data_IF_520002350044
#
_entry.id   IF_520002350044
#
_cell.length_a   1.000
_cell.length_b   1.000
_cell.length_c   1.000
_cell.angle_alpha   90.00
_cell.angle_beta   90.00
_cell.angle_gamma   90.00
#
_symmetry.space_group_name_H-M   'P 1'
#
loop_
_entity.id
_entity.type
_entity.pdbx_description
1 polymer ?
#
# COMPACT_ATOMS: atom_id res chain seq x y z
N UNK A 1 -20.12 -9.88 17.18
CA UNK A 1 -19.80 -8.92 15.50
C UNK A 1 -21.32 -8.48 15.52
N UNK A 2 -21.17 -7.12 15.73
CA UNK A 2 -22.27 -6.22 15.51
C UNK A 2 -23.31 -6.29 14.13
N UNK A 3 -24.33 -6.36 14.02
CA UNK A 3 -25.41 -6.64 12.56
C UNK A 3 -24.78 -5.59 11.81
N UNK A 4 -24.70 -4.27 12.05
CA UNK A 4 -24.21 -3.70 11.14
C UNK A 4 -22.84 -3.68 10.63
N UNK A 5 -22.00 -4.42 11.41
CA UNK A 5 -20.32 -4.73 10.76
C UNK A 5 -21.04 -6.42 9.37
N UNK A 6 -21.63 -7.62 10.65
CA UNK A 6 -22.41 -8.23 9.37
C UNK A 6 -22.92 -8.20 8.37
N UNK A 7 -23.86 -6.78 8.06
CA UNK A 7 -24.36 -5.93 6.72
C UNK A 7 -23.24 -5.62 6.04
N UNK A 8 -21.77 -5.02 6.37
CA UNK A 8 -21.51 -4.52 5.55
C UNK A 8 -20.28 -5.22 5.29
N UNK A 9 -19.96 -5.98 6.00
CA UNK A 9 -18.98 -7.16 5.08
C UNK A 9 -19.66 -8.37 4.62
N UNK A 10 -21.29 -8.13 4.52
CA UNK A 10 -21.60 -9.37 4.24
C UNK A 10 -21.46 -10.09 2.56
N UNK A 11 -21.19 -8.54 1.68
CA UNK A 11 -20.56 -9.19 0.49
C UNK A 11 -19.10 -10.13 0.26
N UNK A 12 -18.57 -9.03 1.46
CA UNK A 12 -16.77 -10.11 0.90
C UNK A 12 -16.95 -11.13 1.61
N UNK A 13 -17.75 -11.67 2.55
CA UNK A 13 -18.09 -13.40 3.11
C UNK A 13 -18.76 -13.80 1.89
N UNK A 14 -19.46 -13.42 1.04
CA UNK A 14 -20.86 -13.99 -0.15
C UNK A 14 -19.68 -14.15 -1.26
N UNK A 15 -18.75 -13.17 -1.35
CA UNK A 15 -17.43 -13.07 -2.93
C UNK A 15 -16.51 -14.13 -3.10
N UNK A 16 -16.46 -14.23 -1.68
CA UNK A 16 -15.26 -15.50 -1.71
C UNK A 16 -14.07 -15.85 -2.50
N UNK A 17 -13.94 -15.28 -3.83
CA UNK A 17 -13.08 -15.00 -4.39
C UNK A 17 -12.95 -13.93 -5.09
N UNK A 18 -11.65 -13.39 -5.14
CA UNK A 18 -10.81 -11.97 -5.75
C UNK A 18 -9.50 -12.75 -5.82
N UNK A 19 -8.57 -11.56 -6.39
CA UNK A 19 -7.28 -11.61 -7.04
C UNK A 19 -6.58 -10.55 -5.78
N UNK A 20 -5.53 -11.08 -5.70
CA UNK A 20 -4.14 -9.76 -4.90
C UNK A 20 -3.12 -9.67 -6.30
N UNK A 21 -3.17 -8.51 -6.40
CA UNK A 21 -2.28 -8.30 -7.72
C UNK A 21 -1.16 -7.26 -6.33
N UNK A 22 0.08 -8.20 -6.02
CA UNK A 22 1.37 -7.78 -5.03
C UNK A 22 2.40 -6.88 -6.83
N UNK A 23 2.66 -6.03 -7.07
CA UNK A 23 3.40 -5.14 -7.65
C UNK A 23 3.82 -4.02 -7.13
N UNK A 24 4.92 -3.93 -7.90
CA UNK A 24 5.63 -2.35 -7.70
C UNK A 24 7.24 -2.53 -7.93
N UNK A 25 8.32 -1.84 -6.89
CA UNK A 25 9.56 -1.92 -7.88
C UNK A 25 9.94 -3.10 -7.75
N UNK A 26 9.70 -3.83 -6.43
CA UNK A 26 10.45 -4.96 -6.48
C UNK A 26 10.18 -6.23 -7.41
N UNK A 27 9.09 -5.65 -8.70
CA UNK A 27 8.63 -6.77 -9.62
C UNK A 27 10.17 -6.45 -10.51
N UNK A 28 10.99 -5.57 -10.71
CA UNK A 28 12.35 -4.91 -11.41
C UNK A 28 13.06 -5.98 -11.24
N UNK A 29 13.71 -6.57 -9.67
CA UNK A 29 14.54 -7.17 -9.65
C UNK A 29 13.79 -8.61 -9.85
N UNK A 30 13.12 -9.13 -9.55
CA UNK A 30 12.20 -10.58 -10.27
C UNK A 30 12.66 -11.20 -8.98
N UNK A 31 12.78 -10.65 -7.48
CA UNK A 31 13.55 -11.54 -6.40
C UNK A 31 12.23 -11.40 -5.40
N UNK A 32 10.99 -11.25 -5.64
CA UNK A 32 9.80 -11.11 -4.79
C UNK A 32 10.01 -9.88 -3.78
N UNK A 33 8.93 -9.38 -3.20
CA UNK A 33 8.33 -8.05 -2.67
C UNK A 33 9.58 -7.62 -1.53
N UNK A 34 10.12 -8.68 -0.76
CA UNK A 34 11.00 -8.38 0.01
C UNK A 34 12.96 -8.33 -0.05
N UNK A 35 12.55 -8.23 -1.24
CA UNK A 35 13.66 -8.33 -1.89
C UNK A 35 14.77 -7.02 -1.39
N UNK A 36 14.11 -6.08 -1.24
CA UNK A 36 14.72 -4.51 0.01
C UNK A 36 15.22 -5.21 1.08
N UNK A 37 14.81 -5.73 1.80
CA UNK A 37 15.24 -6.36 3.40
C UNK A 37 15.78 -7.35 3.33
N UNK A 38 15.38 -8.22 2.39
CA UNK A 38 16.07 -9.28 2.16
C UNK A 38 17.78 -9.66 2.07
N UNK A 39 17.76 -8.41 1.58
CA UNK A 39 19.41 -8.19 0.98
C UNK A 39 20.46 -6.91 1.86
N UNK A 40 19.35 -6.36 2.64
CA UNK A 40 19.55 -4.95 3.65
C UNK A 40 20.33 -4.07 2.68
N UNK A 41 18.99 -3.75 1.46
CA UNK A 41 19.39 -2.71 0.65
C UNK A 41 19.30 -1.12 1.18
N UNK A 42 19.71 -0.24 1.59
CA UNK A 42 19.92 1.04 1.57
C UNK A 42 19.00 1.69 0.45
N UNK A 43 18.44 2.93 0.97
CA UNK A 43 17.84 3.61 -0.30
C UNK A 43 18.62 3.71 -1.40
N UNK A 44 19.71 4.30 -1.07
CA UNK A 44 20.65 4.34 -2.68
C UNK A 44 20.84 3.85 -3.26
N UNK A 45 21.05 2.04 -2.90
CA UNK A 45 20.94 0.49 -3.57
C UNK A 45 19.94 0.47 -4.16
N UNK A 46 18.47 1.55 -3.70
CA UNK A 46 17.33 0.60 -4.43
C UNK A 46 16.77 1.60 -5.04
N UNK A 47 17.56 2.71 -4.96
CA UNK A 47 16.97 3.90 -5.91
C UNK A 47 17.17 3.58 -7.46
N UNK A 48 18.20 2.98 -7.86
CA UNK A 48 18.08 2.49 -9.31
C UNK A 48 16.40 1.85 -9.51
N UNK A 49 15.90 1.36 -8.97
CA UNK A 49 14.63 0.48 -9.72
C UNK A 49 13.10 1.72 -9.86
N UNK A 50 13.40 2.88 -8.44
CA UNK A 50 12.93 4.07 -8.68
C UNK A 50 13.01 5.01 -10.06
N UNK A 51 14.04 5.15 -10.49
CA UNK A 51 14.60 5.65 -11.97
C UNK A 51 14.18 4.89 -12.99
N UNK A 52 14.32 3.47 -13.29
CA UNK A 52 13.85 2.56 -14.12
C UNK A 52 12.56 2.04 -13.91
N UNK A 53 11.61 2.34 -13.29
CA UNK A 53 10.32 2.49 -13.01
C UNK A 53 9.40 3.01 -14.36
N UNK A 54 9.48 2.13 -15.33
CA UNK A 54 8.57 2.50 -16.65
C UNK A 54 7.80 1.38 -17.29
N UNK A 55 6.56 1.45 -16.18
CA UNK A 55 5.93 -0.07 -17.02
C UNK A 55 4.70 0.45 -18.04
N UNK A 56 5.58 0.06 -19.17
CA UNK A 56 4.66 0.29 -20.45
C UNK A 56 3.68 -0.45 -21.12
N UNK A 57 3.54 -2.00 -20.38
CA UNK A 57 2.85 -3.11 -20.51
C UNK A 57 1.93 -3.27 -19.34
N UNK A 58 1.71 -1.74 -18.85
CA UNK A 58 0.62 -2.05 -17.53
C UNK A 58 -0.94 -1.43 -18.05
N UNK A 59 -1.77 -2.40 -18.42
CA UNK A 59 -2.86 -2.61 -18.72
C UNK A 59 -4.33 -3.01 -17.41
N UNK A 60 -4.23 -1.93 -16.60
CA UNK A 60 -5.52 -2.48 -15.60
C UNK A 60 -6.69 -3.09 -16.06
N UNK A 61 -7.15 -3.00 -17.17
CA UNK A 61 -8.42 -2.90 -17.87
C UNK A 61 -8.40 -4.97 -18.36
N UNK A 62 -7.29 -4.83 -18.97
CA UNK A 62 -6.76 -6.46 -19.33
C UNK A 62 -6.37 -7.37 -17.88
N UNK A 63 -6.17 -7.07 -17.11
CA UNK A 63 -6.43 -7.77 -15.40
C UNK A 63 -7.59 -7.60 -14.75
N UNK A 64 -8.11 -6.33 -14.64
CA UNK A 64 -9.48 -6.66 -14.25
C UNK A 64 -10.82 -7.66 -15.13
N UNK A 65 -10.51 -7.39 -16.22
CA UNK A 65 -11.02 -8.39 -17.38
C UNK A 65 -11.06 -9.89 -16.94
N UNK A 66 -9.89 -10.05 -17.30
CA UNK A 66 -9.22 -11.75 -16.50
C UNK A 66 -9.48 -12.07 -15.59
N UNK A 67 -10.03 -11.43 -14.63
CA UNK A 67 -10.00 -11.48 -13.20
C UNK A 67 -11.83 -11.41 -13.07
N UNK A 68 -12.42 -10.86 -13.92
CA UNK A 68 -14.10 -10.93 -14.12
C UNK A 68 -14.30 -12.11 -14.70
N UNK A 69 -13.98 -12.52 -15.71
CA UNK A 69 -13.93 -13.81 -17.01
C UNK A 69 -13.91 -14.89 -15.64
N UNK A 70 -12.87 -14.86 -15.19
CA UNK A 70 -12.75 -16.19 -14.09
C UNK A 70 -13.28 -16.27 -12.72
N UNK A 71 -14.82 -15.85 -12.59
CA UNK A 71 -15.75 -15.35 -11.66
C UNK A 71 -15.32 -14.67 -10.64
N UNK A 72 -14.17 -13.94 -10.55
CA UNK A 72 -13.66 -12.93 -9.57
C UNK A 72 -14.72 -12.23 -9.17
N UNK A 73 -14.71 -11.12 -7.62
CA UNK A 73 -15.72 -10.61 -7.10
C UNK A 73 -15.11 -9.13 -6.93
N UNK A 74 -13.58 -9.23 -6.96
CA UNK A 74 -13.25 -8.28 -6.06
C UNK A 74 -11.69 -8.15 -6.54
N UNK A 75 -10.94 -7.46 -6.77
CA UNK A 75 -9.57 -7.31 -6.97
C UNK A 75 -8.65 -6.35 -6.34
N UNK A 76 -7.43 -6.58 -5.19
CA UNK A 76 -6.51 -5.95 -4.49
C UNK A 76 -5.49 -5.85 -4.96
N UNK A 77 -5.13 -4.00 -5.38
CA UNK A 77 -3.82 -4.23 -5.93
C UNK A 77 -3.03 -3.12 -4.66
N UNK A 78 -2.12 -3.34 -4.78
CA UNK A 78 -1.01 -2.50 -3.83
C UNK A 78 -0.64 -0.97 -3.69
N UNK A 79 -1.14 -0.37 -3.48
CA UNK A 79 -1.18 0.83 -3.37
C UNK A 79 0.41 1.48 -2.86
N UNK A 80 0.43 1.09 -1.54
CA UNK A 80 2.20 1.13 -1.22
C UNK A 80 2.20 0.06 -0.50
N UNK A 81 3.65 -0.36 -1.24
CA UNK A 81 4.28 -1.84 -0.06
C UNK A 81 5.46 -1.15 0.97
N UNK A 82 6.26 -2.16 1.50
CA UNK A 82 7.24 -1.79 2.91
C UNK A 82 8.08 -0.70 2.48
N UNK A 83 8.67 -0.81 0.76
CA UNK A 83 9.99 -0.11 0.30
C UNK A 83 9.38 1.19 -0.05
N UNK A 84 7.85 1.78 0.68
CA UNK A 84 7.51 2.93 0.53
C UNK A 84 7.45 3.86 -0.73
N UNK A 85 7.35 2.84 -1.63
CA UNK A 85 7.19 3.57 -3.06
C UNK A 85 5.64 3.65 -3.31
N UNK A 86 4.88 4.87 -3.53
CA UNK A 86 3.54 4.92 -3.98
C UNK A 86 3.41 4.65 -5.50
N UNK A 87 2.30 3.91 -5.90
CA UNK A 87 1.43 3.66 -7.38
C UNK A 87 0.82 4.51 -7.20
N UNK A 88 0.15 5.72 -6.58
CA UNK A 88 -0.75 6.30 -6.50
C UNK A 88 0.16 8.03 -6.06
N UNK A 89 -0.78 8.99 -6.73
CA UNK A 89 -0.53 10.44 -6.91
C UNK A 89 -0.58 11.00 -5.64
N UNK A 90 0.06 10.23 -4.39
CA UNK A 90 0.54 11.36 -3.12
C UNK A 90 1.10 12.40 -3.00
N UNK A 91 0.49 13.29 -2.72
CA UNK A 91 0.98 14.39 -2.44
C UNK A 91 1.86 15.30 -1.01
N UNK A 92 2.08 14.08 -0.69
CA UNK A 92 3.14 13.84 0.79
C UNK A 92 4.51 13.36 0.70
N UNK A 93 4.92 12.42 -0.38
CA UNK A 93 5.87 12.17 -1.36
C UNK A 93 6.33 12.31 -2.34
N UNK A 94 7.59 12.50 -3.12
CA UNK A 94 8.33 12.80 -4.17
C UNK A 94 8.23 10.86 -4.54
N UNK A 95 8.55 10.21 -3.72
CA UNK A 95 8.75 8.55 -4.09
C UNK A 95 7.68 8.09 -4.50
N UNK A 96 6.93 8.07 -5.43
CA UNK A 96 5.64 8.00 -6.19
C UNK A 96 5.86 7.46 -7.47
N UNK A 97 4.78 6.56 -8.47
CA UNK A 97 4.54 6.48 -9.52
C UNK A 97 4.70 7.78 -11.02
N UNK A 98 4.29 8.81 -10.38
CA UNK A 98 3.68 10.15 -11.10
C UNK A 98 5.10 10.64 -11.36
N UNK A 99 6.07 10.79 -10.36
CA UNK A 99 7.59 11.03 -10.49
C UNK A 99 8.44 10.04 -11.47
N UNK A 100 8.46 9.01 -11.79
CA UNK A 100 8.99 8.08 -12.48
C UNK A 100 8.74 8.27 -13.95
N UNK A 101 9.29 7.32 -15.12
CA UNK A 101 9.04 7.48 -16.47
C UNK A 101 7.34 7.21 -16.56
N UNK A 102 6.97 6.34 -15.71
CA UNK A 102 5.35 5.85 -15.91
C UNK A 102 4.33 7.53 -15.61
N UNK A 103 4.77 8.29 -15.20
CA UNK A 103 4.17 9.53 -15.43
C UNK A 103 2.67 9.70 -15.02
N UNK A 104 1.99 8.68 -14.37
CA UNK A 104 0.68 8.18 -14.50
C UNK A 104 0.53 7.61 -12.83
N UNK A 105 -0.97 7.88 -12.48
CA UNK A 105 -1.32 7.41 -11.49
C UNK A 105 -2.12 6.62 -11.79
N UNK A 106 -1.48 4.86 -11.27
CA UNK A 106 -1.70 3.76 -11.70
C UNK A 106 -2.42 3.16 -10.79
N UNK A 107 -3.05 3.62 -9.38
CA UNK A 107 -4.09 2.85 -8.82
C UNK A 107 -5.30 3.74 -9.32
N UNK A 108 -5.17 4.80 -9.88
CA UNK A 108 -6.56 5.78 -10.53
C UNK A 108 -7.19 4.79 -11.81
N UNK A 109 -5.98 4.85 -12.35
CA UNK A 109 -6.63 3.65 -13.88
C UNK A 109 -6.86 2.57 -13.52
N UNK A 110 -6.26 1.81 -12.11
CA UNK A 110 -6.66 0.54 -11.42
C UNK A 110 -8.04 0.29 -11.10
N UNK A 111 -8.09 1.70 -9.94
CA UNK A 111 -9.72 1.72 -9.78
C UNK A 111 -10.37 1.81 -10.40
N UNK A 112 -10.42 2.72 -11.47
CA UNK A 112 -11.27 3.27 -12.79
C UNK A 112 -11.74 1.94 -13.88
N UNK A 113 -10.61 1.24 -13.91
CA UNK A 113 -10.98 -0.30 -14.48
C UNK A 113 -11.62 -1.18 -13.94
N UNK A 114 -11.50 -1.37 -12.59
CA UNK A 114 -12.24 -1.89 -11.61
C UNK A 114 -13.87 -1.86 -11.85
N UNK A 115 -14.04 -0.60 -11.55
CA UNK A 115 -15.81 0.07 -11.92
C UNK A 115 -16.31 0.01 -12.96
N UNK A 116 -15.26 0.01 -14.47
CA UNK A 116 -15.55 -0.11 -15.51
C UNK A 116 -16.54 -1.25 -15.74
N UNK A 117 -15.80 -2.39 -15.02
CA UNK A 117 -16.20 -3.87 -15.23
C UNK A 117 -17.10 -4.55 -13.70
N UNK A 118 -17.10 -3.47 -13.11
CA UNK A 118 -18.49 -3.78 -12.05
C UNK A 118 -18.04 -5.01 -10.84
N UNK A 119 -16.46 -5.04 -10.94
CA UNK A 119 -15.56 -5.74 -9.91
C UNK A 119 -15.38 -4.32 -8.15
N UNK A 120 -15.36 -5.01 -7.29
CA UNK A 120 -15.01 -4.38 -6.29
C UNK A 120 -13.62 -3.96 -6.08
N UNK A 121 -13.32 -2.65 -5.76
CA UNK A 121 -12.01 -2.02 -5.46
C UNK A 121 -11.68 -2.16 -3.82
N UNK A 122 -10.42 -3.09 -3.75
CA UNK A 122 -9.29 -3.23 -3.11
C UNK A 122 -8.21 -2.91 -3.24
N UNK A 123 -7.90 -1.73 -2.26
CA UNK A 123 -6.37 -1.67 -1.80
C UNK A 123 -5.49 -2.03 -0.93
N UNK A 124 -4.23 -2.44 -1.05
CA UNK A 124 -3.12 -2.86 -0.25
C UNK A 124 -2.56 -1.39 0.30
N UNK A 125 -2.54 -0.97 1.80
CA UNK A 125 -1.54 -0.24 2.10
C UNK A 125 -0.53 -1.07 3.39
N UNK A 126 0.88 -1.17 3.00
CA UNK A 126 1.56 -1.21 4.25
C UNK A 126 1.62 0.21 5.02
N UNK A 127 1.76 -0.18 6.65
CA UNK A 127 1.43 0.73 7.81
C UNK A 127 3.27 0.74 7.87
N UNK A 128 3.75 0.13 7.76
CA UNK A 128 5.44 0.37 7.51
C UNK A 128 6.12 0.89 6.37
N UNK A 129 7.17 1.40 6.81
CA UNK A 129 7.99 2.28 5.13
C UNK A 129 9.32 2.29 5.50
N UNK A 130 9.74 1.36 4.90
CA UNK A 130 11.27 1.53 5.01
C UNK A 130 12.12 2.60 4.42
N UNK A 131 11.56 3.40 3.63
CA UNK A 131 12.32 4.87 2.86
C UNK A 131 12.05 5.86 3.68
N UNK A 132 10.68 6.16 4.49
CA UNK A 132 10.53 7.13 5.70
C UNK A 132 12.23 7.73 5.92
N UNK A 133 12.43 8.41 6.23
CA UNK A 133 13.41 8.88 7.39
C UNK A 133 12.98 8.72 9.12
N UNK A 134 11.74 9.27 9.03
CA UNK A 134 11.19 9.16 10.52
C UNK A 134 10.52 7.49 10.89
N UNK A 135 10.87 6.62 10.10
CA UNK A 135 10.59 5.53 10.01
C UNK A 135 12.01 4.57 11.02
N UNK A 136 10.91 3.75 12.26
CA UNK A 136 12.40 3.53 13.00
C UNK A 136 13.12 2.33 12.03
N UNK A 137 14.44 2.68 12.43
CA UNK A 137 15.27 1.65 10.86
C UNK A 137 16.21 0.38 12.10
N UNK A 138 17.07 0.83 13.00
CA UNK A 138 17.77 0.16 13.99
C UNK A 138 16.44 -0.63 14.89
N UNK A 139 17.09 -2.19 15.02
CA UNK A 139 16.04 -3.09 15.85
C UNK A 139 14.40 -3.34 15.45
N UNK A 140 14.08 -3.02 13.97
CA UNK A 140 12.68 -2.89 13.56
C UNK A 140 13.11 -4.69 13.33
N UNK A 141 12.25 -5.42 13.15
CA UNK A 141 12.06 -7.08 12.98
C UNK A 141 12.52 -6.82 11.14
N UNK A 142 11.84 -5.98 10.13
CA UNK A 142 11.83 -6.73 8.98
C UNK A 142 12.58 -4.95 8.25
N UNK A 143 12.95 -3.93 8.92
CA UNK A 143 14.03 -3.02 8.04
C UNK A 143 14.84 -3.16 7.78
N UNK A 144 15.17 -2.82 6.34
CA UNK A 144 16.60 -3.43 5.69
C UNK A 144 18.05 -3.23 6.26
N UNK A 145 18.15 -2.16 7.38
CA UNK A 145 18.73 -1.41 8.00
C UNK A 145 18.70 -2.13 9.78
N UNK A 146 18.19 -2.82 9.89
CA UNK A 146 18.03 -3.69 11.32
C UNK A 146 18.66 -3.92 11.51
N UNK A 147 20.00 -4.29 11.65
CA UNK A 147 20.68 -4.59 11.79
C UNK A 147 22.33 -3.77 11.86
N UNK A 148 22.00 -2.38 10.96
CA UNK A 148 23.42 -1.52 11.17
C UNK A 148 22.93 -0.51 12.12
N UNK A 149 24.42 -1.04 13.11
CA UNK A 149 24.85 0.07 13.59
C UNK A 149 24.59 1.47 13.56
N UNK A 150 24.90 2.01 12.58
CA UNK A 150 24.81 3.33 12.00
C UNK A 150 23.85 4.19 12.15
N UNK A 151 22.50 3.58 12.65
CA UNK A 151 21.15 4.14 12.74
C UNK A 151 21.31 3.10 14.40
N UNK A 152 21.48 3.07 15.05
CA UNK A 152 21.47 2.65 16.78
C UNK A 152 20.88 4.09 17.30
N UNK A 153 21.58 5.09 17.02
CA UNK A 153 21.60 6.24 17.51
C UNK A 153 20.72 7.21 17.16
N UNK A 154 20.08 7.07 16.09
CA UNK A 154 19.26 7.54 15.12
C UNK A 154 18.11 8.96 15.58
N UNK A 155 18.11 9.96 15.61
CA UNK A 155 16.49 10.39 16.62
C UNK A 155 15.15 10.08 15.63
N UNK A 156 14.54 9.32 15.74
CA UNK A 156 13.42 8.90 14.72
C UNK A 156 12.14 9.63 15.80
N UNK A 157 11.57 10.67 14.82
CA UNK A 157 10.18 11.26 14.82
C UNK A 157 9.04 10.85 14.37
N UNK A 158 8.91 9.54 15.23
CA UNK A 158 7.64 8.64 14.56
C UNK A 158 6.12 9.37 14.79
N UNK A 159 6.05 10.05 15.38
CA UNK A 159 4.63 10.92 15.06
C UNK A 159 4.53 11.62 14.15
N UNK A 160 5.83 11.99 13.67
CA UNK A 160 5.49 12.60 11.74
C UNK A 160 5.14 11.76 10.61
N UNK A 161 5.69 10.47 11.23
CA UNK A 161 6.16 9.18 10.26
C UNK A 161 4.26 9.00 10.21
N UNK A 162 3.90 8.84 11.51
CA UNK A 162 2.15 8.66 11.82
C UNK A 162 1.29 9.67 10.85
N UNK A 163 1.41 11.26 11.12
CA UNK A 163 0.79 12.01 10.10
C UNK A 163 0.99 11.86 9.02
N UNK A 164 2.08 11.32 8.17
CA UNK A 164 2.23 10.85 7.49
C UNK A 164 1.80 9.80 6.77
N UNK A 165 1.92 8.80 6.97
CA UNK A 165 1.03 7.64 6.69
C UNK A 165 -0.52 7.47 6.79
N UNK A 166 -0.95 8.04 8.37
CA UNK A 166 -2.35 8.63 8.14
C UNK A 166 -3.08 9.86 7.02
N UNK A 167 -1.87 10.61 6.35
CA UNK A 167 -2.12 11.22 5.49
C UNK A 167 -2.47 10.61 4.18
N UNK A 168 -1.71 9.94 3.88
CA UNK A 168 -1.59 8.86 2.73
C UNK A 168 -2.73 8.36 2.59
N UNK A 169 -3.23 7.40 3.71
CA UNK A 169 -4.28 6.89 3.77
C UNK A 169 -6.20 7.50 3.71
N UNK A 170 -6.05 8.75 3.87
CA UNK A 170 -6.65 9.80 3.62
C UNK A 170 -6.93 9.90 2.15
N UNK A 171 -6.14 10.47 1.38
CA UNK A 171 -6.01 10.62 0.41
C UNK A 171 -6.39 9.59 -0.51
N UNK A 172 -5.93 8.33 -0.24
CA UNK A 172 -6.66 6.70 -0.55
C UNK A 172 -8.24 7.24 -0.43
N UNK A 173 -8.40 7.32 0.43
CA UNK A 173 -10.21 7.17 0.90
C UNK A 173 -11.02 8.39 0.72
N UNK A 174 -10.39 9.34 -0.02
CA UNK A 174 -11.07 10.81 -0.34
C UNK A 174 -10.78 10.87 -2.13
N UNK A 175 -10.03 10.50 -2.56
CA UNK A 175 -9.69 10.91 -3.88
C UNK A 175 -9.67 9.89 -4.81
N UNK A 176 -9.87 8.75 -4.32
CA UNK A 176 -10.10 7.61 -5.41
C UNK A 176 -11.57 6.66 -5.57
N UNK A 177 -12.54 7.49 -5.03
CA UNK A 177 -13.77 7.23 -4.88
C UNK A 177 -14.00 5.97 -4.29
N UNK A 178 -15.17 5.42 -4.19
CA UNK A 178 -15.66 4.31 -3.58
C UNK A 178 -14.66 3.20 -3.30
N UNK A 179 -14.34 3.03 -2.43
CA UNK A 179 -12.93 1.39 -2.01
C UNK A 179 -14.14 0.43 -1.43
N UNK A 180 -14.19 -0.66 -1.70
CA UNK A 180 -14.84 -1.56 -0.88
C UNK A 180 -13.66 -2.24 -0.09
N UNK A 181 -12.66 -2.81 0.05
CA UNK A 181 -11.56 -2.95 0.78
C UNK A 181 -10.72 -2.19 0.85
N UNK A 182 -10.11 -2.06 1.97
CA UNK A 182 -8.30 -1.59 2.55
C UNK A 182 -8.21 -2.53 3.33
N UNK A 183 -6.75 -2.61 2.57
CA UNK A 183 -6.20 -4.14 3.80
C UNK A 183 -4.69 -3.36 3.80
N UNK A 184 -4.99 -3.42 5.80
CA UNK A 184 -3.35 -2.97 6.42
C UNK A 184 -2.77 -3.66 6.32
N UNK A 185 -1.47 -3.86 6.01
CA UNK A 185 -0.77 -4.65 6.29
C UNK A 185 0.71 -4.13 6.91
N UNK A 186 1.24 -5.30 8.27
CA UNK A 186 1.99 -5.54 8.88
C UNK A 186 2.23 -4.35 10.35
N UNK A 187 1.55 -5.46 11.08
CA UNK A 187 1.33 -5.08 12.65
C UNK A 187 2.25 -6.27 13.91
N UNK A 188 3.07 -5.92 14.09
CA UNK A 188 4.01 -7.18 14.33
C UNK A 188 4.56 -6.60 15.96
N UNK A 189 4.87 -7.30 17.27
CA UNK A 189 6.10 -7.39 18.12
C UNK A 189 4.89 -6.29 19.37
N UNK A 190 5.64 -5.05 19.53
CA UNK A 190 4.75 -3.81 20.05
C UNK A 190 4.38 -3.10 19.04
N UNK A 191 4.01 -3.01 18.13
CA UNK A 191 4.20 -2.20 16.87
C UNK A 191 2.60 -2.57 16.48
N UNK A 192 1.86 -2.78 17.25
CA UNK A 192 0.23 -2.76 17.29
C UNK A 192 -0.63 -2.05 17.85
N UNK A 193 -1.94 -2.44 17.28
CA UNK A 193 -2.52 -0.93 17.77
C UNK A 193 -2.42 0.05 17.79
N UNK A 194 -2.66 0.68 18.81
CA UNK A 194 -2.62 2.38 19.24
C UNK A 194 -1.23 2.85 19.15
N UNK A 195 0.20 2.15 18.98
CA UNK A 195 0.84 2.41 18.36
C UNK A 195 1.00 3.14 17.36
N UNK A 196 -0.38 2.22 16.65
CA UNK A 196 -0.34 3.21 14.85
C UNK A 196 -1.37 3.99 14.72
N UNK A 197 -2.06 4.84 16.10
CA UNK A 197 -3.30 5.16 16.05
C UNK A 197 -4.72 4.62 15.42
N UNK A 198 -4.31 3.03 15.49
CA UNK A 198 -5.24 2.71 14.58
C UNK A 198 -6.96 2.52 14.94
N UNK A 199 -7.11 3.43 16.14
CA UNK A 199 -8.73 3.71 16.62
C UNK A 199 -8.92 5.13 15.99
N UNK A 200 -7.94 6.21 15.28
CA UNK A 200 -7.99 7.23 14.51
C UNK A 200 -7.96 7.02 13.51
N UNK A 201 -6.85 6.11 12.85
CA UNK A 201 -6.97 5.87 11.31
C UNK A 201 -8.28 4.92 10.75
N UNK A 202 -8.44 4.28 11.61
CA UNK A 202 -9.91 3.51 11.41
C UNK A 202 -11.54 4.09 11.05
N UNK A 203 -11.50 5.29 12.50
CA UNK A 203 -12.25 6.30 12.58
C UNK A 203 -12.13 7.44 11.43
N UNK A 204 -11.48 7.85 10.34
CA UNK A 204 -11.09 8.46 9.88
C UNK A 204 -11.62 7.68 8.53
N UNK A 205 -11.04 6.71 8.22
CA UNK A 205 -11.01 5.64 7.22
C UNK A 205 -12.86 5.40 6.89
N UNK A 206 -13.61 4.96 7.87
CA UNK A 206 -15.15 4.87 8.37
C UNK A 206 -16.01 6.25 8.11
N UNK A 207 -15.02 7.29 8.44
CA UNK A 207 -16.17 8.44 8.03
C UNK A 207 -15.99 8.96 6.49
N UNK A 208 -15.21 8.50 5.73
CA UNK A 208 -14.67 8.93 4.47
C UNK A 208 -15.55 7.85 3.46
N UNK A 209 -15.19 6.93 4.30
CA UNK A 209 -15.64 5.13 3.76
C UNK A 209 -16.71 4.28 4.44
N UNK A 210 -17.75 4.72 4.50
CA UNK A 210 -18.48 4.20 5.86
C UNK A 210 -19.21 2.53 5.24
N UNK A 211 -19.50 2.16 3.97
CA UNK A 211 -20.11 1.18 3.69
C UNK A 211 -19.18 -0.01 3.65
#
# INVERSE_FOLDING_TARGET
>A
MNQEIKERTKWFMDARFGMFIHWGLYAIPACGEWVMSQREMTNDEYRPYFEQFDPVDYDPKAWVRLAKEAGMKYVVLTAKHHDGFCLFDSQLTDYKATNTKAGRDLVREFADACREEGLKVGLYFSIIDWHHPDYPKYGDRQHPMRNNEAYKNEVVHFDRYLEYMHGQVKELVTNYGKLDLLWFDFSYDNMTGETWKATELIRMVRHYQPD
#
